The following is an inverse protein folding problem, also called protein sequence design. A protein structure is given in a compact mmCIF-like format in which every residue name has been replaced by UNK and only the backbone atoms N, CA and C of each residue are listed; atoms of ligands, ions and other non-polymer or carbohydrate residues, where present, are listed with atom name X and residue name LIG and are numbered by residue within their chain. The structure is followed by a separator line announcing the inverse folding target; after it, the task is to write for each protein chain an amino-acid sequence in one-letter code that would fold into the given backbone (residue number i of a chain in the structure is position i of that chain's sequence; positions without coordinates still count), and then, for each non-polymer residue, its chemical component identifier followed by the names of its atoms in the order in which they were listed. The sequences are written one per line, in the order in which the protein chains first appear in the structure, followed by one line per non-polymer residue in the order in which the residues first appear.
data_IF_157825235337
#
_entry.id   IF_157825235337
#
_cell.length_a   1.000
_cell.length_b   1.000
_cell.length_c   1.000
_cell.angle_alpha   90.00
_cell.angle_beta   90.00
_cell.angle_gamma   90.00
#
_symmetry.space_group_name_H-M   'P 1'
#
loop_
_entity.id
_entity.type
_entity.pdbx_description
1 polymer ?
#
# COMPACT_ATOMS: atom_id res chain seq x y z
N UNK A 1 19.39 -2.68 6.95
CA UNK A 1 17.97 -3.99 5.57
C UNK A 1 17.07 -3.33 5.25
N UNK A 2 16.30 -2.96 4.47
CA UNK A 2 15.19 -2.27 3.89
C UNK A 2 13.90 -3.94 3.95
N UNK A 3 14.49 -4.72 4.29
CA UNK A 3 13.78 -6.12 3.87
C UNK A 3 12.28 -5.81 4.85
N UNK A 4 12.59 -5.75 6.00
CA UNK A 4 11.43 -5.00 6.78
C UNK A 4 10.49 -3.98 6.91
N UNK A 5 10.82 -3.09 5.86
CA UNK A 5 10.89 -1.98 5.41
C UNK A 5 8.99 -2.43 4.35
N UNK A 6 10.00 -2.83 2.99
CA UNK A 6 9.27 -3.73 1.84
C UNK A 6 8.23 -4.61 2.44
N UNK A 7 8.61 -5.21 3.23
CA UNK A 7 7.39 -6.55 3.92
C UNK A 7 6.25 -5.86 4.44
N UNK A 8 6.47 -4.67 5.26
CA UNK A 8 5.53 -3.94 5.84
C UNK A 8 4.52 -3.53 4.94
N UNK A 9 5.22 -2.66 3.76
CA UNK A 9 4.52 -1.90 2.28
C UNK A 9 3.87 -3.52 1.53
N UNK A 10 4.22 -4.71 1.56
CA UNK A 10 3.10 -5.51 1.36
C UNK A 10 2.59 -6.05 1.90
N UNK A 11 2.64 -5.83 3.14
CA UNK A 11 1.37 -6.23 4.02
C UNK A 11 0.16 -5.66 3.78
N UNK A 12 0.49 -4.13 4.17
CA UNK A 12 -0.54 -2.82 3.57
C UNK A 12 -1.28 -3.15 1.87
N UNK A 13 -0.51 -3.48 0.82
CA UNK A 13 -1.24 -3.37 0.03
C UNK A 13 -1.92 -5.28 -0.27
N UNK A 14 -1.51 -5.87 0.18
CA UNK A 14 -2.05 -7.15 0.44
C UNK A 14 -3.64 -6.78 0.84
N UNK A 15 -3.55 -6.03 2.42
CA UNK A 15 -4.55 -6.26 3.10
C UNK A 15 -5.44 -4.95 2.16
N UNK A 16 -5.07 -4.14 1.22
CA UNK A 16 -6.05 -2.79 0.38
C UNK A 16 -6.68 -3.59 -0.86
N UNK A 17 -5.96 -4.84 -1.75
CA UNK A 17 -6.36 -5.37 -2.69
C UNK A 17 -6.87 -6.57 -2.31
N UNK A 18 -6.69 -7.11 -1.20
CA UNK A 18 -7.78 -8.12 -0.93
C UNK A 18 -9.37 -7.52 -0.53
N UNK A 19 -9.75 -6.65 -0.95
CA UNK A 19 -10.76 -5.63 -0.26
C UNK A 19 -10.96 -5.56 -1.32
N UNK A 20 -10.54 -4.95 -2.75
CA UNK A 20 -11.38 -4.23 -3.80
C UNK A 20 -10.37 -2.72 -3.80
N UNK A 21 -9.52 -2.36 -2.86
CA UNK A 21 -8.58 -1.32 -2.98
C UNK A 21 -7.49 -1.71 -4.29
N UNK A 22 -7.72 -1.30 -5.24
CA UNK A 22 -6.62 -1.49 -6.39
C UNK A 22 -5.52 -0.23 -6.72
N UNK A 23 -6.16 0.88 -6.74
CA UNK A 23 -5.86 1.98 -7.21
C UNK A 23 -4.25 2.64 -6.01
N UNK A 24 -3.40 1.84 -5.79
CA UNK A 24 -2.39 2.36 -4.87
C UNK A 24 -1.02 2.93 -6.06
N UNK A 25 -0.98 4.27 -5.39
CA UNK A 25 0.58 4.72 -5.84
C UNK A 25 1.56 4.19 -4.85
N UNK A 26 2.66 3.32 -4.59
CA UNK A 26 3.46 2.61 -4.25
C UNK A 26 4.77 3.53 -4.58
N UNK A 27 5.12 4.22 -3.53
CA UNK A 27 6.43 5.29 -3.53
C UNK A 27 7.62 4.79 -2.41
N UNK A 28 7.92 4.03 -2.05
CA UNK A 28 8.33 3.33 -1.23
C UNK A 28 9.38 2.58 -1.61
N UNK A 29 9.63 2.51 -2.45
CA UNK A 29 11.04 2.57 -3.46
C UNK A 29 11.83 3.66 -3.63
N UNK A 30 11.16 4.99 -4.23
CA UNK A 30 11.57 6.37 -4.23
C UNK A 30 12.33 7.17 -2.92
N UNK A 31 12.47 7.04 -1.71
CA UNK A 31 13.16 7.35 -0.75
C UNK A 31 14.30 8.08 -1.01
N UNK A 32 15.39 7.43 -2.08
CA UNK A 32 16.93 7.66 -2.66
C UNK A 32 17.17 8.92 -3.51
N UNK A 33 15.61 8.87 -4.30
CA UNK A 33 15.78 10.31 -5.62
C UNK A 33 16.12 11.66 -4.91
N UNK A 34 16.82 12.43 -5.72
CA UNK A 34 17.37 14.44 -5.18
C UNK A 34 16.38 14.79 -4.83
N UNK A 35 15.85 15.22 -3.97
CA UNK A 35 14.54 16.25 -3.77
C UNK A 35 13.32 15.54 -3.69
N UNK A 36 13.31 14.12 -3.51
CA UNK A 36 11.76 13.07 -3.34
C UNK A 36 11.46 13.25 -1.98
N UNK A 37 12.24 13.79 -0.78
CA UNK A 37 12.26 13.57 0.73
C UNK A 37 11.91 14.73 0.67
N UNK A 38 11.39 15.20 2.00
CA UNK A 38 12.05 16.77 2.28
C UNK A 38 12.56 16.12 3.37
N UNK A 39 12.16 15.29 4.36
CA UNK A 39 13.16 15.20 5.68
C UNK A 39 12.86 13.34 5.33
N UNK A 40 13.31 13.28 6.96
CA UNK A 40 13.41 11.31 7.18
C UNK A 40 11.95 10.44 6.37
N UNK A 41 11.33 11.19 6.37
CA UNK A 41 9.97 10.16 5.92
C UNK A 41 8.58 11.00 5.26
N UNK A 42 8.81 12.61 5.26
CA UNK A 42 8.37 13.23 4.22
C UNK A 42 8.31 13.42 3.04
N UNK A 43 7.53 13.11 2.20
CA UNK A 43 7.35 13.32 0.80
C UNK A 43 7.52 14.81 0.34
N UNK A 44 8.98 15.33 -0.45
CA UNK A 44 9.53 16.80 -0.53
C UNK A 44 9.08 16.95 -2.50
N UNK A 45 9.90 18.14 -2.79
CA UNK A 45 9.69 18.51 -3.54
C UNK A 45 9.42 17.82 -5.30
N UNK A 46 10.44 16.98 -5.49
CA UNK A 46 10.42 15.72 -6.62
C UNK A 46 9.08 15.54 -6.56
N UNK A 47 8.98 14.82 -5.25
CA UNK A 47 8.19 13.54 -4.47
C UNK A 47 6.35 13.54 -4.66
N UNK A 48 6.16 15.53 -4.79
CA UNK A 48 4.87 16.02 -4.99
C UNK A 48 4.69 16.05 -6.07
N UNK A 49 5.49 16.13 -7.22
CA UNK A 49 5.25 16.27 -8.20
C UNK A 49 4.83 14.75 -9.05
N UNK A 50 5.59 13.81 -8.54
CA UNK A 50 4.91 12.47 -8.75
C UNK A 50 3.35 11.86 -8.07
N UNK A 51 3.26 12.64 -7.01
CA UNK A 51 2.36 12.31 -6.35
C UNK A 51 1.23 13.07 -7.08
N UNK A 52 1.05 14.30 -7.45
CA UNK A 52 0.02 15.38 -8.05
C UNK A 52 -0.27 14.47 -10.04
N UNK A 53 1.10 13.61 -10.40
CA UNK A 53 0.70 13.72 -11.79
C UNK A 53 -0.43 12.01 -11.71
N UNK A 54 -0.35 11.71 -10.20
CA UNK A 54 -0.77 10.33 -10.25
C UNK A 54 -2.42 11.01 -9.54
N UNK A 55 -2.35 11.86 -9.01
CA UNK A 55 -3.35 11.99 -8.22
C UNK A 55 -4.48 12.80 -8.97
N UNK A 56 -3.92 14.03 -9.95
CA UNK A 56 -4.43 14.53 -10.74
C UNK A 56 -5.14 13.74 -12.12
N UNK A 57 -4.44 12.82 -12.79
CA UNK A 57 -5.30 11.48 -13.68
C UNK A 57 -6.19 10.72 -12.54
N UNK A 58 -6.50 10.56 -11.72
CA UNK A 58 -7.64 10.27 -10.84
C UNK A 58 -8.68 10.91 -10.63
N UNK A 59 -8.26 12.19 -10.20
CA UNK A 59 -9.75 13.16 -9.88
C UNK A 59 -10.12 13.98 -11.03
N UNK A 60 -8.94 14.06 -11.96
CA UNK A 60 -9.59 14.85 -13.49
C UNK A 60 -10.80 13.78 -14.17
N UNK A 61 -10.43 12.37 -13.95
CA UNK A 61 -11.46 11.52 -14.90
C UNK A 61 -12.08 10.63 -13.68
N UNK A 62 -13.40 10.49 -14.13
CA UNK A 62 -14.32 9.93 -14.24
C UNK A 62 -13.72 8.39 -13.73
N UNK A 63 -13.64 7.70 -12.23
CA UNK A 63 -13.33 6.20 -11.98
C UNK A 63 -14.61 5.41 -12.31
N UNK A 64 -14.41 3.91 -12.62
CA UNK A 64 -15.59 2.93 -12.21
C UNK A 64 -15.76 3.13 -10.73
N UNK A 65 -17.20 2.83 -10.73
CA UNK A 65 -17.98 2.47 -9.03
C UNK A 65 -16.78 1.10 -8.28
N UNK A 66 -15.75 1.22 -7.73
CA UNK A 66 -15.14 -0.36 -7.10
C UNK A 66 -16.33 -1.09 -6.45
N UNK A 67 -16.07 -2.27 -6.42
CA UNK A 67 -16.57 -3.31 -5.39
C UNK A 67 -16.12 -3.47 -4.51
N UNK A 68 -16.64 -3.62 -3.39
CA UNK A 68 -15.46 -3.75 -2.03
C UNK A 68 -15.86 -5.03 -1.77
N UNK A 69 -14.74 -5.76 -1.10
CA UNK A 69 -15.47 -6.81 0.06
C UNK A 69 -14.80 -6.96 1.24
N UNK A 70 -15.13 -5.95 2.35
CA UNK A 70 -14.75 -5.56 3.71
C UNK A 70 -14.78 -6.96 4.11
N UNK A 71 -13.47 -6.94 5.20
CA UNK A 71 -13.46 -8.72 5.64
C UNK A 71 -12.54 -8.22 6.94
N UNK A 72 -13.97 -8.50 7.91
CA UNK A 72 -13.24 -8.22 9.52
C UNK A 72 -11.94 -8.60 9.92
N UNK A 73 -11.81 -9.79 9.03
CA UNK A 73 -10.87 -10.97 9.53
C UNK A 73 -9.18 -9.71 9.40
N UNK A 74 -9.42 -8.71 9.45
CA UNK A 74 -8.16 -7.87 9.07
C UNK A 74 -8.50 -6.94 10.12
N UNK A 75 -9.42 -7.45 11.04
CA UNK A 75 -9.53 -6.44 12.66
C UNK A 75 -9.05 -7.60 13.44
N UNK A 76 -8.60 -8.94 13.38
CA UNK A 76 -7.79 -9.71 14.11
C UNK A 76 -6.85 -9.69 14.91
N UNK A 77 -6.32 -9.63 16.26
CA UNK A 77 -5.01 -10.11 16.38
C UNK A 77 -4.12 -10.56 15.72
N UNK A 78 -4.68 -12.05 14.86
CA UNK A 78 -3.99 -12.69 13.79
C UNK A 78 -3.23 -11.70 12.65
N UNK A 79 -3.95 -10.87 12.22
CA UNK A 79 -4.06 -9.80 11.25
C UNK A 79 -2.74 -8.75 11.90
N UNK A 80 -2.81 -8.36 12.69
CA UNK A 80 -2.32 -6.90 13.53
C UNK A 80 -1.01 -7.67 13.81
N UNK A 81 -0.63 -8.80 14.36
CA UNK A 81 0.85 -9.51 14.96
C UNK A 81 1.50 -10.43 13.33
N UNK A 82 0.29 -10.42 12.38
CA UNK A 82 1.44 -11.33 11.38
C UNK A 82 2.86 -11.07 10.86
N UNK A 83 3.68 -11.53 10.88
CA UNK A 83 5.13 -11.30 10.28
C UNK A 83 4.71 -10.97 8.68
N UNK A 84 4.25 -10.76 7.93
CA UNK A 84 4.29 -10.61 6.71
C UNK A 84 5.69 -11.18 5.15
N UNK A 85 5.91 -12.49 5.54
CA UNK A 85 6.64 -13.11 4.85
C UNK A 85 5.34 -13.49 3.51
N UNK A 86 6.44 -13.71 2.36
CA UNK A 86 4.83 -14.70 1.53
C UNK A 86 4.13 -15.97 2.06
N UNK A 87 4.87 -16.70 2.81
CA UNK A 87 4.24 -17.42 3.20
C UNK A 87 2.92 -17.50 4.26
N UNK A 88 3.36 -16.55 5.17
CA UNK A 88 2.45 -16.16 6.37
C UNK A 88 1.27 -15.28 5.48
N UNK A 89 1.28 -14.25 4.31
CA UNK A 89 0.10 -13.87 3.84
C UNK A 89 -0.53 -14.97 2.88
N UNK A 90 0.39 -15.62 2.26
CA UNK A 90 -0.73 -16.65 1.47
C UNK A 90 -1.59 -17.58 3.18
N UNK A 91 -1.49 -17.93 3.82
CA UNK A 91 -2.00 -18.56 4.56
C UNK A 91 -3.14 -17.79 5.18
N UNK A 92 -2.85 -16.52 5.78
CA UNK A 92 -3.94 -15.85 5.55
C UNK A 92 -4.72 -15.72 4.77
N UNK A 93 -4.59 -15.61 3.37
CA UNK A 93 -5.53 -15.45 2.21
C UNK A 93 -6.37 -16.69 2.18
N UNK A 94 -5.94 -17.73 2.86
CA UNK A 94 -6.65 -19.16 2.61
C UNK A 94 -7.46 -18.73 3.49
N UNK A 95 -7.91 -18.13 4.65
CA UNK A 95 -8.98 -17.97 5.53
C UNK A 95 -9.63 -16.79 5.49
N UNK A 96 -9.68 -15.79 4.16
CA UNK A 96 -10.11 -14.95 3.60
C UNK A 96 -11.51 -15.45 3.07
N UNK A 97 -11.75 -16.79 2.63
CA UNK A 97 -12.79 -17.44 2.20
C UNK A 97 -13.73 -18.31 3.28
#
# INVERSE_FOLDING_TARGET
DMNMYYQSVEKIKFQLRQQGFNHILDLSHDGDKPGFMEDTIHIGWAGWVKVDKATNSFISNKQPQPHYQINSKFLSPEWTNLTPTPGNLQKFQEKLH
#
